data_IF_413096173472
#
_entry.id   IF_413096173472
#
_cell.length_a   1.000
_cell.length_b   1.000
_cell.length_c   1.000
_cell.angle_alpha   90.00
_cell.angle_beta   90.00
_cell.angle_gamma   90.00
#
_symmetry.space_group_name_H-M   'P 1'
#
loop_
_entity.id
_entity.type
_entity.pdbx_description
1 polymer ?
#
# COMPACT_ATOMS: atom_id res chain seq x y z
N UNK A 1 -101.28 -36.03 -22.88
CA UNK A 1 -101.67 -34.88 -23.68
C UNK A 1 -100.12 -34.77 -24.36
N UNK A 2 -100.25 -34.76 -25.38
CA UNK A 2 -99.51 -34.68 -26.57
C UNK A 2 -98.19 -33.71 -26.13
N UNK A 3 -97.05 -34.43 -26.74
CA UNK A 3 -96.38 -33.57 -28.53
C UNK A 3 -95.36 -32.05 -28.27
N UNK A 4 -94.15 -32.12 -28.76
CA UNK A 4 -93.45 -31.60 -29.65
C UNK A 4 -92.34 -30.96 -29.13
N UNK A 5 -90.96 -31.26 -29.41
CA UNK A 5 -90.15 -30.41 -30.53
C UNK A 5 -89.10 -29.40 -30.35
N UNK A 6 -88.03 -29.56 -30.16
CA UNK A 6 -86.43 -29.00 -31.19
C UNK A 6 -86.03 -28.32 -30.24
N UNK A 7 -84.08 -29.36 -30.71
CA UNK A 7 -83.78 -29.12 -31.90
C UNK A 7 -82.77 -28.23 -31.84
N UNK A 8 -81.43 -28.76 -31.78
CA UNK A 8 -80.08 -28.53 -32.34
C UNK A 8 -79.21 -27.36 -31.86
N UNK A 9 -78.20 -27.70 -32.01
CA UNK A 9 -77.46 -26.46 -32.02
C UNK A 9 -75.68 -26.63 -30.81
N UNK A 10 -74.73 -27.76 -31.95
CA UNK A 10 -73.43 -27.74 -31.52
C UNK A 10 -72.78 -26.57 -30.99
N UNK A 11 -70.96 -26.68 -30.88
CA UNK A 11 -70.38 -25.48 -30.55
C UNK A 11 -69.08 -25.83 -29.38
N UNK A 12 -68.45 -26.95 -29.76
CA UNK A 12 -66.67 -26.78 -29.71
C UNK A 12 -65.87 -25.69 -28.41
N UNK A 13 -65.17 -26.58 -27.90
CA UNK A 13 -63.74 -26.46 -27.65
C UNK A 13 -63.25 -25.39 -26.49
N UNK A 14 -62.86 -25.90 -26.09
CA UNK A 14 -61.49 -25.63 -25.39
C UNK A 14 -60.67 -24.17 -25.43
N UNK A 15 -61.09 -23.13 -24.38
CA UNK A 15 -60.64 -21.62 -24.77
C UNK A 15 -59.97 -21.43 -23.23
N UNK A 16 -59.60 -22.27 -22.01
CA UNK A 16 -59.40 -21.56 -21.07
C UNK A 16 -57.85 -21.87 -21.00
N UNK A 17 -56.65 -22.73 -21.52
CA UNK A 17 -55.63 -22.89 -21.55
C UNK A 17 -54.51 -22.24 -21.97
N UNK A 18 -55.18 -21.84 -23.74
CA UNK A 18 -54.50 -20.85 -24.40
C UNK A 18 -54.26 -19.44 -24.05
N UNK A 19 -54.71 -18.87 -22.77
CA UNK A 19 -54.35 -17.39 -22.48
C UNK A 19 -53.39 -17.13 -21.29
N UNK A 20 -53.57 -18.70 -20.62
CA UNK A 20 -52.50 -18.71 -19.49
C UNK A 20 -51.27 -18.81 -19.89
N UNK A 21 -51.03 -20.13 -21.08
CA UNK A 21 -49.87 -20.33 -21.53
C UNK A 21 -49.16 -19.06 -22.55
N UNK A 22 -50.34 -17.94 -23.07
CA UNK A 22 -49.58 -16.93 -23.70
C UNK A 22 -49.16 -15.69 -22.95
N UNK A 23 -49.84 -15.28 -21.44
CA UNK A 23 -49.10 -14.92 -20.41
C UNK A 23 -48.07 -15.05 -19.59
N UNK A 24 -47.70 -16.63 -19.84
CA UNK A 24 -46.72 -17.11 -19.15
C UNK A 24 -45.44 -16.81 -20.10
N UNK A 25 -45.35 -16.91 -21.27
CA UNK A 25 -44.97 -16.89 -22.54
C UNK A 25 -44.08 -15.46 -22.70
N UNK A 26 -45.21 -14.49 -22.31
CA UNK A 26 -44.98 -12.71 -22.42
C UNK A 26 -44.28 -12.40 -21.34
N UNK A 27 -44.44 -12.34 -20.24
CA UNK A 27 -43.55 -12.45 -18.70
C UNK A 27 -42.32 -13.01 -18.86
N UNK A 28 -42.04 -14.24 -19.39
CA UNK A 28 -41.16 -15.20 -19.95
C UNK A 28 -39.89 -14.56 -20.47
N UNK A 29 -40.53 -14.21 -21.66
CA UNK A 29 -39.73 -13.11 -22.82
C UNK A 29 -39.39 -11.64 -22.16
N UNK A 30 -40.27 -11.50 -21.53
CA UNK A 30 -39.90 -9.80 -20.94
C UNK A 30 -38.88 -9.62 -19.87
N UNK A 31 -38.93 -10.79 -19.07
CA UNK A 31 -37.88 -10.98 -18.33
C UNK A 31 -36.31 -11.60 -19.12
N UNK A 32 -36.50 -12.25 -20.14
CA UNK A 32 -35.35 -12.50 -21.18
C UNK A 32 -34.76 -10.84 -21.37
N UNK A 33 -35.33 -10.04 -21.93
CA UNK A 33 -35.36 -9.06 -22.53
C UNK A 33 -34.92 -8.07 -21.72
N UNK A 34 -35.43 -7.94 -20.33
CA UNK A 34 -34.62 -7.27 -19.31
C UNK A 34 -33.51 -7.75 -18.49
N UNK A 35 -33.07 -8.69 -18.82
CA UNK A 35 -31.78 -9.66 -18.22
C UNK A 35 -30.51 -9.04 -19.93
N UNK A 36 -31.21 -9.22 -20.86
CA UNK A 36 -30.42 -9.22 -21.64
C UNK A 36 -29.79 -7.86 -22.00
N UNK A 37 -30.93 -6.27 -21.89
CA UNK A 37 -30.63 -5.36 -21.53
C UNK A 37 -29.58 -5.05 -20.53
N UNK A 38 -29.61 -5.71 -18.80
CA UNK A 38 -29.00 -4.84 -18.12
C UNK A 38 -27.43 -5.66 -18.10
N UNK A 39 -27.27 -6.58 -19.03
CA UNK A 39 -25.95 -7.53 -19.44
C UNK A 39 -25.57 -6.20 -20.51
N UNK A 40 -25.73 -5.97 -21.55
CA UNK A 40 -25.41 -5.03 -22.72
C UNK A 40 -25.03 -3.66 -21.93
N UNK A 41 -25.83 -3.38 -21.22
CA UNK A 41 -26.03 -1.54 -20.45
C UNK A 41 -24.60 -2.39 -19.34
N UNK A 42 -24.27 -3.24 -18.96
CA UNK A 42 -23.14 -3.47 -17.86
C UNK A 42 -21.83 -3.17 -18.38
N UNK A 43 -21.68 -4.08 -19.71
CA UNK A 43 -21.28 -4.54 -20.79
C UNK A 43 -20.72 -3.13 -21.32
N UNK A 44 -21.37 -1.86 -22.23
CA UNK A 44 -21.14 -1.16 -22.04
C UNK A 44 -20.29 -0.12 -21.19
N UNK A 45 -20.66 0.09 -19.48
CA UNK A 45 -20.08 1.14 -18.65
C UNK A 45 -18.65 0.40 -18.45
N UNK A 46 -18.26 -1.33 -18.72
CA UNK A 46 -17.54 -1.16 -18.27
C UNK A 46 -16.25 -1.29 -19.64
N UNK A 47 -16.54 -1.14 -20.83
CA UNK A 47 -15.90 -0.93 -22.07
C UNK A 47 -15.46 0.78 -21.96
N UNK A 48 -16.33 1.37 -21.67
CA UNK A 48 -16.27 2.44 -21.41
C UNK A 48 -15.35 3.02 -20.39
N UNK A 49 -15.09 2.10 -19.42
CA UNK A 49 -14.49 2.43 -17.84
C UNK A 49 -12.65 1.78 -18.51
N UNK A 50 -12.66 0.85 -19.06
CA UNK A 50 -11.58 0.04 -19.57
C UNK A 50 -10.83 1.18 -20.34
N UNK A 51 -11.74 2.07 -21.41
CA UNK A 51 -11.29 2.96 -22.51
C UNK A 51 -10.22 4.03 -21.25
N UNK A 52 -11.24 4.60 -20.74
CA UNK A 52 -10.92 6.04 -19.60
C UNK A 52 -9.43 5.29 -19.09
N UNK A 53 -9.55 4.36 -18.82
CA UNK A 53 -8.13 3.95 -17.56
C UNK A 53 -7.36 3.75 -18.79
N UNK A 54 -7.25 3.25 -20.09
CA UNK A 54 -5.89 2.96 -21.18
C UNK A 54 -5.42 4.32 -21.63
N UNK A 55 -6.60 5.57 -21.77
CA UNK A 55 -6.58 6.83 -21.71
C UNK A 55 -6.01 7.70 -21.08
N UNK A 56 -6.50 7.42 -19.99
CA UNK A 56 -5.09 8.04 -18.64
C UNK A 56 -3.54 7.15 -18.59
N UNK A 57 -3.41 6.20 -18.67
CA UNK A 57 -2.31 5.24 -18.69
C UNK A 57 -1.42 6.26 -20.12
N UNK A 58 -2.08 6.73 -20.91
CA UNK A 58 -1.46 6.84 -22.17
C UNK A 58 -0.93 8.23 -21.88
N UNK A 59 -2.10 8.90 -21.56
CA UNK A 59 -1.57 10.22 -21.31
C UNK A 59 -0.77 10.27 -20.09
N UNK A 60 -0.30 9.52 -19.27
CA UNK A 60 0.45 9.27 -18.12
C UNK A 60 1.37 9.10 -18.40
N UNK A 61 2.12 8.09 -19.66
CA UNK A 61 3.55 7.93 -20.45
C UNK A 61 3.88 9.03 -20.88
N UNK A 62 2.95 9.75 -21.81
CA UNK A 62 3.68 10.93 -22.43
C UNK A 62 4.15 12.06 -21.59
N UNK A 63 3.48 12.26 -20.43
CA UNK A 63 3.61 13.33 -19.61
C UNK A 63 5.61 12.87 -18.77
N UNK A 64 5.81 11.45 -18.68
CA UNK A 64 6.50 11.04 -18.17
C UNK A 64 7.51 10.99 -19.22
N UNK A 65 7.63 10.78 -20.70
CA UNK A 65 8.55 10.80 -21.58
C UNK A 65 8.95 12.52 -22.05
N UNK A 66 8.22 13.29 -21.90
CA UNK A 66 8.37 14.72 -21.87
C UNK A 66 8.82 15.51 -20.50
N UNK A 67 8.99 14.82 -19.78
CA UNK A 67 9.65 15.35 -18.45
C UNK A 67 11.35 14.64 -18.59
N UNK A 68 11.25 13.71 -19.35
CA UNK A 68 12.60 12.67 -19.44
C UNK A 68 13.00 13.36 -20.48
N UNK A 69 12.51 13.74 -21.47
CA UNK A 69 13.26 14.75 -22.63
C UNK A 69 13.54 16.26 -22.69
N UNK A 70 12.92 16.83 -21.67
CA UNK A 70 13.35 18.23 -20.95
C UNK A 70 14.73 17.95 -19.79
N UNK A 71 14.54 16.80 -18.97
CA UNK A 71 15.80 16.13 -18.15
C UNK A 71 17.41 16.58 -18.80
N UNK A 72 16.84 15.51 -20.59
CA UNK A 72 17.95 15.08 -21.18
C UNK A 72 18.44 16.63 -21.71
N UNK A 73 17.67 17.31 -22.01
CA UNK A 73 18.22 19.11 -22.83
C UNK A 73 18.63 20.00 -21.81
N UNK A 74 18.57 19.44 -20.05
CA UNK A 74 18.74 20.55 -19.75
C UNK A 74 19.89 20.15 -19.28
N UNK A 75 20.66 18.72 -19.44
CA UNK A 75 21.91 18.12 -19.44
C UNK A 75 22.87 18.34 -20.53
N UNK A 76 22.48 18.96 -21.72
CA UNK A 76 23.58 18.72 -23.00
C UNK A 76 23.44 20.59 -22.80
N UNK A 77 22.92 21.18 -22.07
CA UNK A 77 23.29 22.57 -22.75
C UNK A 77 24.19 23.73 -22.02
N UNK A 78 24.78 23.30 -21.03
CA UNK A 78 26.56 23.57 -20.12
C UNK A 78 28.15 23.48 -20.67
N UNK A 79 27.90 24.27 -21.53
CA UNK A 79 28.94 25.49 -21.92
C UNK A 79 30.80 24.62 -21.73
N UNK A 80 31.65 25.34 -22.28
CA UNK A 80 32.44 24.29 -23.00
C UNK A 80 33.58 24.48 -22.74
N UNK A 81 34.39 23.56 -23.82
CA UNK A 81 35.94 23.26 -23.96
C UNK A 81 36.55 23.70 -25.07
N UNK A 82 38.06 24.11 -25.24
CA UNK A 82 38.51 24.43 -26.28
C UNK A 82 39.80 23.68 -26.83
N UNK A 83 40.84 23.96 -27.36
CA UNK A 83 40.53 22.47 -28.53
C UNK A 83 42.33 22.23 -28.36
N UNK A 84 42.29 20.51 -28.95
CA UNK A 84 43.35 20.27 -30.05
C UNK A 84 44.52 19.93 -29.85
N UNK A 85 45.11 18.89 -29.81
CA UNK A 85 45.96 18.16 -30.97
C UNK A 85 47.09 16.90 -30.31
N UNK A 86 47.36 15.58 -30.98
CA UNK A 86 47.57 15.09 -32.10
C UNK A 86 47.85 13.55 -32.00
N UNK A 87 47.03 12.74 -32.59
CA UNK A 87 47.49 11.53 -33.67
C UNK A 87 48.22 10.25 -33.11
N UNK A 88 47.44 9.16 -32.75
CA UNK A 88 47.20 7.45 -33.33
C UNK A 88 48.83 6.81 -33.57
N UNK A 89 48.63 5.26 -33.37
CA UNK A 89 47.52 4.41 -34.02
C UNK A 89 46.82 3.29 -33.87
N UNK A 90 46.21 3.33 -34.11
CA UNK A 90 45.03 1.69 -34.33
C UNK A 90 45.19 0.44 -33.65
N UNK A 91 43.74 0.10 -33.20
CA UNK A 91 43.96 -1.43 -33.17
C UNK A 91 42.07 -1.48 -32.94
N UNK A 92 41.41 -2.92 -33.05
CA UNK A 92 40.51 -3.21 -33.24
C UNK A 92 39.06 -2.39 -32.41
N UNK A 93 37.91 -3.07 -33.60
CA UNK A 93 36.78 -2.37 -33.18
C UNK A 93 35.85 -3.25 -32.41
N UNK A 94 35.35 -3.04 -31.45
CA UNK A 94 34.58 -3.44 -30.36
C UNK A 94 33.18 -2.90 -30.80
N UNK A 95 32.29 -3.87 -30.67
CA UNK A 95 30.94 -3.67 -30.96
C UNK A 95 30.09 -2.80 -29.68
N UNK A 96 29.54 -1.68 -30.19
CA UNK A 96 28.85 -0.79 -28.76
C UNK A 96 28.19 -1.71 -27.23
N UNK A 97 28.90 -1.46 -26.76
CA UNK A 97 28.07 -1.85 -25.05
C UNK A 97 26.77 -2.91 -25.43
N UNK A 98 26.61 -4.29 -25.28
CA UNK A 98 25.75 -5.10 -24.65
C UNK A 98 25.19 -4.55 -23.61
N UNK A 99 24.05 -4.64 -23.11
CA UNK A 99 23.54 -4.26 -21.86
C UNK A 99 23.50 -5.94 -21.04
N UNK A 100 23.97 -6.10 -20.21
CA UNK A 100 23.67 -7.05 -19.61
C UNK A 100 21.79 -7.79 -19.85
N UNK A 101 21.88 -8.23 -20.73
CA UNK A 101 20.20 -8.84 -20.90
C UNK A 101 20.10 -9.71 -19.29
N UNK A 102 19.67 -9.12 -18.31
CA UNK A 102 19.05 -10.01 -17.05
C UNK A 102 18.26 -11.31 -17.92
N UNK A 103 18.54 -12.50 -17.37
CA UNK A 103 18.25 -13.45 -17.56
C UNK A 103 17.06 -13.48 -17.03
N UNK A 104 16.27 -14.65 -17.63
CA UNK A 104 14.83 -14.82 -16.75
C UNK A 104 15.19 -15.15 -15.65
N UNK A 105 14.80 -14.14 -14.27
CA UNK A 105 15.13 -14.90 -13.02
C UNK A 105 14.33 -15.82 -12.64
N UNK A 106 14.67 -16.99 -12.29
CA UNK A 106 13.95 -18.08 -10.95
C UNK A 106 12.83 -16.74 -10.37
N UNK A 107 11.35 -16.98 -10.69
CA UNK A 107 10.61 -16.31 -9.80
C UNK A 107 11.22 -16.38 -8.30
N UNK A 108 11.15 -15.09 -7.69
CA UNK A 108 11.35 -14.76 -5.96
C UNK A 108 11.06 -15.90 -5.42
N UNK A 109 11.20 -16.94 -4.48
CA UNK A 109 10.49 -17.54 -3.58
C UNK A 109 9.55 -16.81 -3.26
N UNK A 110 8.70 -17.49 -3.33
CA UNK A 110 6.94 -17.47 -3.20
C UNK A 110 6.34 -16.68 -1.99
N UNK A 111 6.22 -15.14 -2.41
CA UNK A 111 5.64 -13.82 -1.84
C UNK A 111 6.24 -12.85 -1.73
N UNK A 112 7.33 -12.73 -2.27
CA UNK A 112 8.59 -11.36 -2.36
C UNK A 112 8.20 -10.89 -3.93
N UNK A 113 7.73 -9.39 -3.61
CA UNK A 113 7.77 -8.48 -4.78
C UNK A 113 8.56 -7.61 -4.56
N UNK A 114 9.59 -7.35 -5.79
CA UNK A 114 10.42 -6.46 -6.13
C UNK A 114 9.87 -4.88 -6.12
N UNK A 115 10.48 -3.93 -5.32
CA UNK A 115 9.62 -2.39 -5.57
C UNK A 115 11.06 -1.94 -6.93
N UNK A 116 11.52 -2.24 -7.11
CA UNK A 116 12.27 -1.66 -8.33
C UNK A 116 11.63 -1.89 -10.09
N UNK A 117 10.24 -3.17 -9.85
CA UNK A 117 9.32 -2.91 -11.02
C UNK A 117 9.00 -1.51 -11.69
N UNK A 118 8.53 -1.64 -13.27
CA UNK A 118 7.61 -0.70 -13.81
C UNK A 118 6.78 -0.99 -13.14
N UNK A 119 5.86 0.72 -12.38
CA UNK A 119 4.34 0.41 -11.53
C UNK A 119 3.40 -0.76 -12.34
N UNK A 120 3.34 -0.46 -13.61
CA UNK A 120 2.21 -1.72 -13.90
C UNK A 120 2.53 -2.88 -13.68
N UNK A 121 3.87 -4.12 -13.34
CA UNK A 121 4.31 -4.62 -12.90
C UNK A 121 4.06 -5.04 -11.65
N UNK A 122 4.67 -4.13 -10.93
CA UNK A 122 4.56 -3.94 -9.67
C UNK A 122 2.98 -3.99 -9.08
N UNK A 123 2.13 -3.30 -9.27
CA UNK A 123 0.61 -3.55 -9.16
C UNK A 123 0.21 -4.74 -9.66
N UNK A 124 0.62 -5.44 -10.67
CA UNK A 124 0.02 -6.45 -10.75
C UNK A 124 0.43 -7.94 -9.67
N UNK A 125 2.01 -7.71 -9.81
CA UNK A 125 2.98 -8.86 -8.65
C UNK A 125 2.17 -8.18 -7.16
N UNK A 126 2.26 -7.59 -7.00
CA UNK A 126 1.16 -6.78 -5.52
C UNK A 126 0.46 -7.77 -5.10
N UNK A 127 -0.39 -7.64 -6.16
CA UNK A 127 -2.05 -7.92 -6.21
C UNK A 127 -1.99 -9.57 -6.60
N UNK A 128 -0.86 -10.36 -7.62
CA UNK A 128 -0.67 -11.86 -6.96
C UNK A 128 -0.23 -12.41 -5.62
N UNK A 129 0.84 -11.33 -5.36
CA UNK A 129 1.00 -11.64 -3.87
C UNK A 129 0.08 -11.60 -2.69
N UNK A 130 -0.50 -10.38 -2.86
CA UNK A 130 -1.76 -10.46 -1.56
C UNK A 130 -2.82 -11.72 -2.25
N UNK A 131 -3.18 -11.78 -3.04
CA UNK A 131 -4.06 -13.02 -3.08
C UNK A 131 -3.76 -14.41 -3.07
N UNK A 132 -2.64 -14.51 -2.49
CA UNK A 132 -1.53 -16.12 -2.10
C UNK A 132 -1.36 -15.98 -0.91
N UNK A 133 -1.18 -14.82 -0.07
CA UNK A 133 -1.02 -14.33 1.05
C UNK A 133 -2.08 -15.26 2.10
N UNK A 134 -1.85 -15.76 3.15
CA UNK A 134 -2.72 -16.03 4.32
C UNK A 134 -3.78 -15.35 4.65
N UNK A 135 -4.72 -15.44 4.51
CA UNK A 135 -6.71 -14.20 5.01
C UNK A 135 -6.80 -14.77 6.47
N UNK A 136 -6.66 -13.54 7.32
CA UNK A 136 -7.45 -13.48 8.22
C UNK A 136 -8.73 -12.80 8.50
N UNK A 137 -9.18 -12.42 9.72
CA UNK A 137 -10.54 -11.61 9.58
C UNK A 137 -9.73 -10.18 9.97
N UNK A 138 -10.55 -8.91 9.15
CA UNK A 138 -10.33 -7.87 9.70
C UNK A 138 -10.79 -7.27 10.60
N UNK A 139 -10.28 -7.40 11.90
CA UNK A 139 -10.60 -6.20 13.17
C UNK A 139 -9.95 -5.71 13.71
N UNK A 140 -9.66 -4.94 14.51
CA UNK A 140 -8.42 -4.14 15.69
C UNK A 140 -8.13 -5.59 15.75
N UNK A 141 -7.75 -6.95 15.99
CA UNK A 141 -6.57 -7.73 16.13
C UNK A 141 -5.53 -7.95 15.18
N UNK A 142 -5.90 -7.88 14.13
CA UNK A 142 -5.74 -8.26 12.52
C UNK A 142 -3.93 -7.42 12.62
N UNK A 143 -3.39 -6.17 13.28
CA UNK A 143 -2.30 -5.82 13.53
C UNK A 143 -1.54 -6.48 14.48
N UNK A 144 -2.32 -7.39 15.69
CA UNK A 144 -1.36 -7.94 16.81
C UNK A 144 0.05 -8.97 16.14
N UNK A 145 -0.50 -10.08 15.27
CA UNK A 145 0.32 -11.03 14.91
C UNK A 145 1.43 -10.47 13.95
N UNK A 146 1.54 -9.37 13.01
CA UNK A 146 1.90 -8.23 12.16
C UNK A 146 3.13 -7.79 13.54
N UNK A 147 2.94 -7.42 14.52
CA UNK A 147 3.34 -6.14 15.41
C UNK A 147 4.38 -7.16 16.20
N UNK A 148 3.68 -8.55 16.49
CA UNK A 148 4.82 -9.08 17.31
C UNK A 148 5.96 -10.13 16.52
N UNK A 149 5.83 -10.35 15.32
CA UNK A 149 7.15 -10.38 14.46
C UNK A 149 7.94 -9.60 14.03
N UNK A 150 7.26 -8.42 13.71
CA UNK A 150 8.22 -6.86 13.52
C UNK A 150 9.14 -6.80 14.78
N UNK A 151 8.45 -6.99 15.91
CA UNK A 151 9.01 -6.84 17.55
C UNK A 151 10.17 -8.03 17.25
N UNK A 152 10.06 -9.47 16.74
CA UNK A 152 10.93 -10.19 16.85
C UNK A 152 11.91 -10.05 15.86
N UNK A 153 11.34 -9.39 14.67
CA UNK A 153 12.85 -9.21 14.14
C UNK A 153 13.72 -7.83 14.10
N UNK A 154 12.69 -6.44 14.74
CA UNK A 154 13.49 -5.61 14.76
C UNK A 154 13.17 -5.55 16.36
N UNK A 155 14.11 -6.29 17.67
CA UNK A 155 13.56 -5.80 18.59
C UNK A 155 13.92 -4.45 19.50
N UNK A 156 13.25 -3.62 20.18
CA UNK A 156 13.48 -2.47 20.61
C UNK A 156 13.29 -1.02 19.89
N UNK A 157 12.65 -1.70 18.55
CA UNK A 157 12.29 -0.95 17.96
C UNK A 157 10.92 -0.15 17.44
N UNK A 158 10.94 1.14 16.62
CA UNK A 158 9.86 2.23 16.92
C UNK A 158 8.38 0.87 16.32
N UNK A 159 7.68 1.54 17.36
CA UNK A 159 6.29 1.13 16.81
C UNK A 159 5.15 2.21 17.04
N UNK A 160 5.00 2.56 15.65
CA UNK A 160 3.78 3.83 14.96
C UNK A 160 2.63 3.41 14.49
N UNK A 161 1.49 4.28 14.95
CA UNK A 161 0.15 4.00 14.23
C UNK A 161 -0.18 5.72 13.87
N UNK A 162 -0.71 5.63 12.54
CA UNK A 162 -0.95 6.61 11.60
C UNK A 162 -2.51 6.96 11.42
N UNK A 163 -3.38 7.78 12.15
CA UNK A 163 -4.43 7.36 12.01
C UNK A 163 -5.39 6.69 13.08
N UNK A 164 -5.37 8.01 14.26
CA UNK A 164 -5.36 7.41 15.90
C UNK A 164 -7.35 7.18 15.44
N UNK A 165 -7.97 8.05 14.93
CA UNK A 165 -9.18 8.22 15.45
C UNK A 165 -9.87 7.89 16.76
N UNK A 166 -10.77 7.22 17.04
CA UNK A 166 -10.72 6.81 18.39
C UNK A 166 -10.08 5.95 19.23
N UNK A 167 -9.05 5.28 18.38
CA UNK A 167 -8.26 4.59 19.14
C UNK A 167 -8.56 3.20 19.56
N UNK A 168 -9.49 2.25 18.64
CA UNK A 168 -9.51 0.85 18.83
C UNK A 168 -8.61 -0.12 18.39
N UNK A 169 -7.77 0.46 17.29
CA UNK A 169 -6.55 -0.03 16.56
C UNK A 169 -5.49 0.46 17.78
N UNK A 170 -5.37 1.52 18.23
CA UNK A 170 -4.37 1.89 18.90
C UNK A 170 -4.36 0.83 20.42
N UNK A 171 -5.42 0.89 21.23
CA UNK A 171 -6.15 0.41 22.25
C UNK A 171 -4.90 -1.27 21.93
N UNK A 172 -5.50 -2.00 20.87
CA UNK A 172 -4.62 -3.17 20.65
C UNK A 172 -3.06 -3.43 20.02
N UNK A 173 -2.49 -2.79 19.57
CA UNK A 173 -1.29 -2.60 19.62
C UNK A 173 -0.22 -1.71 21.27
N UNK A 174 -0.80 -0.90 21.62
CA UNK A 174 -0.40 -0.63 23.21
C UNK A 174 -0.46 -1.90 23.79
N UNK A 175 -1.46 -2.51 23.85
CA UNK A 175 -1.58 -4.03 24.73
C UNK A 175 -0.96 -5.18 24.58
N UNK A 176 -0.65 -5.41 22.94
CA UNK A 176 0.51 -6.47 22.41
C UNK A 176 1.82 -6.12 22.46
N UNK A 177 2.09 -4.42 22.45
CA UNK A 177 3.73 -3.88 22.86
C UNK A 177 3.85 -4.75 23.73
N UNK A 178 2.89 -4.45 24.77
CA UNK A 178 3.38 -4.08 26.59
C UNK A 178 3.61 -2.96 26.91
N UNK A 179 4.34 -3.10 28.74
CA UNK A 179 5.09 -2.33 29.61
C UNK A 179 6.09 -1.85 28.70
N UNK A 180 6.89 -2.69 27.87
CA UNK A 180 8.44 -2.28 27.50
C UNK A 180 8.46 -1.40 26.70
N UNK A 181 7.73 -1.42 25.72
CA UNK A 181 7.37 -0.93 24.53
C UNK A 181 6.65 0.17 24.61
N UNK A 182 7.25 1.48 23.76
CA UNK A 182 6.50 2.45 23.31
C UNK A 182 5.90 2.85 22.00
N UNK A 183 4.50 3.06 21.77
CA UNK A 183 3.83 3.19 20.46
C UNK A 183 3.33 4.83 20.49
N UNK A 184 3.88 5.27 19.46
CA UNK A 184 3.74 6.31 19.19
C UNK A 184 2.14 6.89 18.07
N UNK A 185 1.51 7.34 18.55
CA UNK A 185 0.26 7.77 17.78
C UNK A 185 0.17 8.90 16.98
N UNK A 186 0.06 9.16 16.00
CA UNK A 186 -0.13 10.31 14.80
C UNK A 186 -1.30 10.78 14.36
N UNK A 187 -2.01 11.83 15.17
CA UNK A 187 -3.33 11.73 14.23
C UNK A 187 -3.40 13.74 14.46
N UNK A 188 -3.92 14.29 13.54
CA UNK A 188 -4.42 15.30 13.45
C UNK A 188 -5.46 15.72 14.29
N UNK A 189 -6.82 15.01 14.62
CA UNK A 189 -8.11 14.50 14.90
C UNK A 189 -8.60 15.36 15.23
N UNK A 190 -8.60 16.22 13.75
CA UNK A 190 -9.52 17.15 12.74
C UNK A 190 -10.14 16.40 11.39
N UNK A 191 -9.89 15.15 11.59
CA UNK A 191 -10.46 14.21 10.45
C UNK A 191 -9.35 14.56 8.84
N UNK A 192 -10.07 14.14 8.18
CA UNK A 192 -9.07 14.39 6.64
C UNK A 192 -8.90 15.70 6.26
N UNK A 193 -7.62 15.33 5.59
CA UNK A 193 -7.40 16.93 5.52
C UNK A 193 -7.96 17.29 4.22
N UNK A 194 -8.31 16.55 3.03
CA UNK A 194 -8.85 16.53 1.99
C UNK A 194 -9.95 15.28 1.54
N UNK A 195 -10.51 15.27 0.53
CA UNK A 195 -11.54 14.23 -0.03
C UNK A 195 -10.35 12.97 -0.18
N UNK A 196 -11.29 11.91 0.11
CA UNK A 196 -10.33 10.75 -0.15
C UNK A 196 -10.76 10.38 -1.92
N UNK A 197 -12.23 9.75 -1.29
CA UNK A 197 -12.53 9.34 -2.99
C UNK A 197 -14.51 9.79 -2.93
N UNK A 198 -14.98 9.73 -3.81
CA UNK A 198 -16.50 9.68 -3.78
C UNK A 198 -17.07 8.25 -3.70
N UNK A 199 -18.13 8.59 -2.99
CA UNK A 199 -18.94 7.29 -1.95
C UNK A 199 -20.27 6.75 -2.38
N UNK A 200 -21.24 5.62 -1.89
CA UNK A 200 -22.28 5.30 -2.53
C UNK A 200 -23.09 6.24 -2.03
N UNK A 201 -22.64 7.24 -1.44
CA UNK A 201 -23.97 8.61 -1.22
C UNK A 201 -23.06 9.59 -0.80
N UNK A 202 -23.79 10.87 -0.66
CA UNK A 202 -23.54 12.05 0.03
C UNK A 202 -23.35 11.97 1.50
N UNK A 203 -24.38 10.94 2.50
CA UNK A 203 -23.79 10.61 3.60
C UNK A 203 -22.57 9.79 4.15
N UNK A 204 -22.63 8.88 2.98
CA UNK A 204 -21.20 7.84 3.14
C UNK A 204 -19.87 8.68 3.18
N UNK A 205 -19.82 9.31 1.79
CA UNK A 205 -18.96 10.72 1.48
C UNK A 205 -18.59 11.47 2.93
N UNK A 206 -19.65 12.15 3.38
CA UNK A 206 -19.66 13.07 4.50
C UNK A 206 -18.96 12.15 5.66
N UNK A 207 -19.13 10.63 5.99
CA UNK A 207 -18.72 9.81 7.39
C UNK A 207 -17.56 9.58 7.12
N UNK A 208 -16.99 8.76 6.07
CA UNK A 208 -16.01 8.07 5.59
C UNK A 208 -15.05 8.63 4.57
N UNK A 209 -15.47 9.63 3.57
CA UNK A 209 -14.67 10.05 2.58
C UNK A 209 -14.29 11.18 2.04
N UNK A 210 -15.01 11.89 2.57
CA UNK A 210 -15.23 13.45 3.05
C UNK A 210 -14.15 14.44 3.47
N UNK A 211 -14.04 15.79 3.04
CA UNK A 211 -12.56 16.53 4.00
C UNK A 211 -13.76 16.33 5.55
N UNK A 212 -12.84 16.16 6.52
CA UNK A 212 -12.95 16.02 8.37
C UNK A 212 -13.99 14.98 8.19
N UNK A 213 -13.96 14.12 7.35
CA UNK A 213 -14.24 12.84 7.82
C UNK A 213 -13.70 12.35 9.01
N UNK A 214 -13.99 11.29 9.85
CA UNK A 214 -13.57 10.61 11.31
C UNK A 214 -12.68 12.54 12.05
N UNK A 215 -13.82 13.09 12.36
CA UNK A 215 -12.89 14.31 13.25
C UNK A 215 -13.37 13.69 14.08
N UNK A 216 -12.65 14.17 15.36
CA UNK A 216 -13.24 14.36 16.84
C UNK A 216 -13.27 15.97 17.28
N UNK A 217 -12.76 16.90 16.17
CA UNK A 217 -12.47 17.97 16.48
C UNK A 217 -11.52 19.10 17.49
N UNK A 218 -10.15 17.98 17.00
CA UNK A 218 -8.96 18.30 17.59
C UNK A 218 -8.78 17.55 18.63
N UNK A 219 -9.43 16.83 19.11
CA UNK A 219 -9.57 16.22 20.61
C UNK A 219 -9.00 15.24 20.80
N UNK A 220 -7.87 14.43 21.50
CA UNK A 220 -7.29 13.40 21.69
C UNK A 220 -8.54 12.44 22.43
N UNK A 221 -9.08 11.31 21.79
CA UNK A 221 -9.28 10.39 23.20
C UNK A 221 -9.13 10.11 24.56
N UNK A 222 -9.11 9.87 25.36
CA UNK A 222 -9.28 9.79 26.53
C UNK A 222 -9.08 8.27 26.73
N UNK A 223 -8.01 7.46 26.41
CA UNK A 223 -7.94 5.51 26.68
C UNK A 223 -6.96 5.40 27.57
N UNK A 224 -6.64 6.54 28.51
CA UNK A 224 -5.79 5.89 29.27
C UNK A 224 -4.32 4.93 29.37
N UNK A 225 -4.16 4.86 28.26
CA UNK A 225 -2.78 4.43 27.88
C UNK A 225 -1.63 4.90 28.19
N UNK A 226 -0.88 4.00 29.09
CA UNK A 226 0.21 4.73 29.97
C UNK A 226 1.73 4.69 29.01
N UNK A 227 1.77 3.49 27.61
CA UNK A 227 2.85 3.61 26.81
C UNK A 227 2.32 4.45 25.92
N UNK A 228 1.89 5.32 25.53
CA UNK A 228 1.40 5.76 24.74
C UNK A 228 2.06 6.97 24.54
N UNK A 229 2.68 7.63 23.64
CA UNK A 229 2.85 9.38 23.28
C UNK A 229 2.22 9.57 22.17
N UNK A 230 0.61 10.96 22.08
CA UNK A 230 0.40 10.76 21.08
C UNK A 230 1.07 12.43 20.34
N UNK A 231 1.21 12.55 19.19
CA UNK A 231 1.99 13.22 18.10
C UNK A 231 0.63 14.38 17.71
N UNK A 232 0.07 15.45 17.53
CA UNK A 232 -1.14 15.79 17.52
C UNK A 232 -0.37 16.97 16.23
N UNK A 233 -1.22 16.50 15.26
CA UNK A 233 -1.28 17.42 14.03
C UNK A 233 -1.25 16.69 12.66
N UNK A 234 -1.15 17.27 11.35
CA UNK A 234 -0.73 16.30 10.34
C UNK A 234 0.90 16.30 10.03
N UNK A 235 0.83 14.61 9.63
CA UNK A 235 1.76 13.57 9.31
C UNK A 235 2.83 14.60 8.88
N UNK A 236 2.92 15.89 7.66
CA UNK A 236 3.81 16.06 7.53
C UNK A 236 4.25 17.68 8.34
N UNK A 237 3.51 18.15 9.30
CA UNK A 237 4.38 18.99 10.12
C UNK A 237 4.87 17.79 11.75
N UNK A 238 4.40 16.95 12.32
CA UNK A 238 4.53 16.23 13.29
C UNK A 238 5.69 15.41 12.83
N UNK A 239 5.99 14.49 11.85
CA UNK A 239 6.75 13.69 11.72
C UNK A 239 8.08 13.74 11.43
N UNK A 240 8.05 14.57 10.49
CA UNK A 240 9.59 15.17 10.18
C UNK A 240 10.56 15.79 11.42
N UNK A 241 9.76 16.53 12.21
CA UNK A 241 10.50 16.65 13.73
C UNK A 241 10.33 15.62 14.86
N UNK A 242 9.82 14.57 14.75
CA UNK A 242 9.73 13.49 15.51
C UNK A 242 10.61 12.51 14.97
N UNK A 243 10.70 12.45 14.12
CA UNK A 243 11.99 11.40 13.37
C UNK A 243 13.11 11.98 13.71
N UNK A 244 13.70 13.30 13.43
CA UNK A 244 14.21 14.33 14.10
C UNK A 244 15.15 13.91 15.78
N UNK A 245 14.36 13.96 16.45
CA UNK A 245 14.49 13.61 17.72
C UNK A 245 14.66 11.95 18.11
N UNK A 246 14.59 10.88 17.01
CA UNK A 246 14.64 9.77 17.17
C UNK A 246 15.77 9.30 16.47
N UNK A 247 16.77 10.28 16.03
CA UNK A 247 18.44 9.86 15.40
C UNK A 247 18.84 8.51 15.72
N UNK A 248 18.85 7.42 15.08
CA UNK A 248 19.36 6.39 15.03
C UNK A 248 18.54 4.92 15.70
N UNK A 249 17.46 5.52 16.04
CA UNK A 249 16.40 4.52 16.37
C UNK A 249 15.66 3.55 14.92
N UNK A 250 15.89 2.01 14.58
CA UNK A 250 15.21 1.75 13.87
C UNK A 250 13.44 1.24 14.14
N UNK A 251 13.02 1.22 12.79
CA UNK A 251 11.27 1.01 13.08
C UNK A 251 11.55 -0.40 13.06
N UNK A 252 11.06 -1.15 13.63
CA UNK A 252 9.63 -2.49 14.16
C UNK A 252 8.67 -2.28 13.33
N UNK A 253 7.73 -1.44 13.83
CA UNK A 253 5.94 -1.65 13.34
C UNK A 253 5.54 -0.03 12.87
N UNK A 254 5.13 -0.40 11.53
CA UNK A 254 4.64 1.02 10.97
C UNK A 254 2.67 0.78 10.71
N UNK A 255 1.66 1.64 11.54
CA UNK A 255 0.48 1.14 10.78
C UNK A 255 0.25 2.22 10.08
N UNK A 256 -0.13 2.39 9.07
CA UNK A 256 -0.44 3.17 7.70
C UNK A 256 -2.02 3.14 7.87
N UNK A 257 -2.59 4.12 8.35
CA UNK A 257 -4.43 4.40 8.31
C UNK A 257 -4.99 5.75 8.07
N UNK A 258 -3.88 6.34 7.07
CA UNK A 258 -4.41 7.68 6.88
C UNK A 258 -5.02 7.95 5.26
N UNK A 259 -5.87 6.56 5.34
CA UNK A 259 -6.62 6.54 3.71
C UNK A 259 -6.10 7.33 2.67
N UNK A 260 -5.19 8.77 2.66
CA UNK A 260 -4.93 9.10 1.21
C UNK A 260 -3.45 9.14 0.91
N UNK A 261 -3.15 8.72 -0.15
CA UNK A 261 -1.79 8.67 -1.18
C UNK A 261 -1.14 9.79 0.07
N UNK A 262 -1.22 11.16 0.00
CA UNK A 262 -0.54 12.42 0.44
C UNK A 262 0.13 12.07 2.05
N UNK A 263 -1.19 10.87 2.85
CA UNK A 263 -1.12 11.11 3.88
C UNK A 263 -0.06 9.97 3.79
N UNK A 264 -0.24 8.44 3.82
CA UNK A 264 0.94 7.63 3.23
C UNK A 264 2.02 8.13 2.97
N UNK A 265 2.31 8.79 1.66
CA UNK A 265 3.49 9.08 1.09
C UNK A 265 3.86 10.10 2.34
N UNK A 266 3.73 10.89 3.17
CA UNK A 266 3.92 11.55 4.27
C UNK A 266 4.96 10.77 5.38
N UNK A 267 3.91 9.62 5.96
CA UNK A 267 4.60 9.07 6.65
C UNK A 267 5.71 7.83 5.47
N UNK A 268 5.70 7.05 4.94
CA UNK A 268 6.57 6.31 4.05
C UNK A 268 7.36 7.15 3.37
N UNK A 269 7.96 8.23 3.01
CA UNK A 269 8.84 9.22 2.60
C UNK A 269 9.64 9.24 4.19
N UNK A 270 9.02 10.02 4.88
CA UNK A 270 9.82 10.90 6.06
C UNK A 270 10.58 9.80 6.74
N UNK A 271 10.27 8.12 7.21
CA UNK A 271 11.07 7.00 7.35
C UNK A 271 11.69 6.67 6.29
N UNK A 272 11.84 6.61 5.05
CA UNK A 272 12.63 6.03 3.95
C UNK A 272 13.80 7.24 3.81
N UNK A 273 13.90 8.42 4.31
CA UNK A 273 14.45 10.14 4.27
C UNK A 273 15.24 9.78 5.47
N UNK A 274 15.15 9.17 6.15
CA UNK A 274 15.53 9.38 7.64
C UNK A 274 16.38 7.74 7.82
N UNK A 275 16.40 6.87 6.97
CA UNK A 275 16.71 5.71 6.63
C UNK A 275 16.48 4.83 8.21
N UNK A 276 15.45 4.94 8.58
CA UNK A 276 15.01 4.47 9.59
C UNK A 276 14.24 2.98 9.11
N UNK A 277 13.78 2.45 8.41
CA UNK A 277 13.46 1.29 7.62
C UNK A 277 14.49 0.26 7.37
N UNK A 278 14.03 -0.97 8.25
CA UNK A 278 15.49 -1.91 8.10
C UNK A 278 14.69 -3.21 7.61
N UNK A 279 15.55 -4.24 7.46
CA UNK A 279 15.22 -5.77 7.47
C UNK A 279 14.35 -6.08 8.37
N UNK A 280 13.24 -6.60 7.76
CA UNK A 280 12.54 -6.75 9.35
C UNK A 280 11.41 -5.81 9.58
N UNK A 281 11.39 -4.95 9.41
CA UNK A 281 10.55 -3.85 9.25
C UNK A 281 9.05 -4.18 8.96
N UNK A 282 7.99 -4.00 9.65
CA UNK A 282 6.87 -4.60 9.26
C UNK A 282 5.51 -3.38 8.99
N UNK A 283 5.27 -3.11 7.98
CA UNK A 283 4.33 -2.29 7.48
C UNK A 283 2.86 -2.43 7.34
N UNK A 284 1.64 -2.33 8.15
CA UNK A 284 0.53 -3.12 8.22
C UNK A 284 -0.12 -1.53 7.04
N UNK A 285 -1.30 -1.90 6.34
CA UNK A 285 -1.46 -0.43 5.36
C UNK A 285 -3.02 -0.95 5.69
N UNK A 286 -4.03 -0.53 6.18
CA UNK A 286 -5.79 -0.56 6.30
C UNK A 286 -6.22 -0.53 4.84
N UNK A 287 -5.87 0.29 4.23
CA UNK A 287 -6.39 0.43 2.57
C UNK A 287 -5.63 0.45 1.24
N UNK A 288 -4.49 -0.33 1.67
CA UNK A 288 -3.74 -0.54 0.46
C UNK A 288 -4.36 -1.36 -0.88
N UNK A 289 -5.59 -2.20 -0.86
CA UNK A 289 -6.40 -2.74 -1.86
C UNK A 289 -7.62 -2.65 -1.26
N UNK A 290 -8.54 -2.84 -2.47
CA UNK A 290 -10.04 -2.53 -1.71
C UNK A 290 -10.82 -2.26 -2.11
N UNK A 291 -10.27 -1.11 -2.98
CA UNK A 291 -11.20 -0.03 -3.88
C UNK A 291 -11.10 0.13 -4.89
N UNK A 292 -11.84 0.55 -5.98
CA UNK A 292 -11.28 0.92 -7.72
C UNK A 292 -10.09 1.21 -7.63
N UNK A 293 -9.77 2.49 -6.68
CA UNK A 293 -9.01 3.14 -7.07
C UNK A 293 -7.31 3.30 -6.23
N UNK A 294 -7.07 1.56 -5.71
CA UNK A 294 -6.09 1.28 -4.39
C UNK A 294 -4.82 1.40 -5.77
N UNK A 295 -4.69 1.33 -6.56
CA UNK A 295 -3.80 1.50 -7.66
C UNK A 295 -3.09 2.96 -7.44
N UNK A 296 -3.94 3.93 -6.58
CA UNK A 296 -3.14 5.34 -6.78
C UNK A 296 -3.18 5.89 -5.39
N UNK A 297 -3.40 4.82 -4.63
CA UNK A 297 -3.10 5.02 -2.94
C UNK A 297 -2.09 4.91 -2.24
N UNK A 298 -2.28 4.25 -1.15
CA UNK A 298 -1.11 3.51 -0.35
C UNK A 298 0.08 2.89 -1.18
N UNK A 299 -0.64 1.99 -2.11
CA UNK A 299 0.09 1.14 -2.80
C UNK A 299 1.24 1.85 -4.22
N UNK A 300 1.19 3.41 -4.12
CA UNK A 300 1.51 4.04 -4.86
C UNK A 300 2.52 4.57 -4.15
N UNK A 301 1.94 5.04 -3.10
CA UNK A 301 3.03 6.12 -1.79
C UNK A 301 4.04 5.42 -1.87
N UNK A 302 3.81 3.59 -1.52
CA UNK A 302 5.10 2.46 -1.00
C UNK A 302 5.85 2.59 -2.11
N UNK A 303 5.46 2.65 -3.44
CA UNK A 303 6.39 2.65 -4.96
C UNK A 303 7.33 3.60 -4.64
N UNK A 304 6.17 4.83 -4.65
CA UNK A 304 7.21 6.14 -5.07
C UNK A 304 7.85 6.37 -3.71
N UNK A 305 7.61 6.38 -2.42
CA UNK A 305 9.35 6.52 -1.76
C UNK A 305 10.39 5.92 -1.34
N UNK A 306 10.15 4.26 -1.85
CA UNK A 306 10.91 3.66 -2.01
C UNK A 306 12.32 3.59 -3.54
N UNK A 307 11.46 4.54 -4.33
CA UNK A 307 12.35 4.84 -5.40
C UNK A 307 13.70 4.77 -4.98
N UNK A 308 13.74 6.28 -3.87
CA UNK A 308 15.44 6.63 -3.56
C UNK A 308 16.15 5.01 -3.08
N UNK A 309 15.66 3.85 -2.70
CA UNK A 309 16.26 3.00 -2.14
C UNK A 309 16.04 1.73 -3.08
N UNK A 310 15.88 2.11 -4.10
CA UNK A 310 16.09 1.40 -5.44
C UNK A 310 17.17 0.36 -5.28
N UNK A 311 16.70 -1.18 -5.26
CA UNK A 311 17.39 -2.26 -5.13
C UNK A 311 17.83 -2.95 -3.87
N UNK A 312 17.62 -1.89 -2.84
CA UNK A 312 17.70 -2.22 -1.27
C UNK A 312 16.80 -3.06 -1.13
N UNK A 313 15.31 -3.00 -1.21
CA UNK A 313 14.32 -3.92 -0.35
C UNK A 313 13.34 -4.89 -1.58
N UNK A 314 12.71 -5.69 -0.87
CA UNK A 314 11.70 -6.45 -1.38
C UNK A 314 10.31 -6.25 -0.56
N UNK A 315 9.41 -6.11 -0.84
CA UNK A 315 8.25 -6.61 -0.15
C UNK A 315 7.71 -7.87 -0.20
N UNK A 316 7.67 -8.43 1.23
CA UNK A 316 7.42 -10.17 1.31
C UNK A 316 5.93 -9.56 2.14
N UNK A 317 5.02 -9.90 1.35
CA UNK A 317 3.60 -10.15 1.95
C UNK A 317 3.37 -11.15 3.22
N UNK A 318 2.91 -10.97 4.26
CA UNK A 318 3.09 -11.41 5.61
C UNK A 318 1.02 -12.24 5.73
N UNK A 319 0.27 -11.39 5.61
CA UNK A 319 -1.18 -11.42 5.93
C UNK A 319 -2.18 -10.30 5.04
N UNK A 320 -3.16 -11.06 4.29
CA UNK A 320 -4.51 -10.06 4.31
C UNK A 320 -5.24 -10.07 4.97
N UNK A 321 -5.86 -9.01 5.93
CA UNK A 321 -6.94 -8.90 6.68
C UNK A 321 -8.42 -9.10 5.91
N UNK A 322 -9.62 -9.63 5.82
CA UNK A 322 -10.96 -9.59 5.01
C UNK A 322 -12.00 -9.29 6.07
N UNK A 323 -12.58 -8.03 5.32
CA UNK A 323 -13.95 -7.72 6.60
C UNK A 323 -14.93 -8.87 6.03
N UNK A 324 -15.54 -9.45 7.05
CA UNK A 324 -16.43 -10.50 6.96
C UNK A 324 -17.58 -10.05 6.10
N UNK A 325 -17.99 -11.05 5.61
CA UNK A 325 -19.18 -10.88 4.05
C UNK A 325 -20.71 -10.56 4.60
N UNK A 326 -20.53 -10.80 5.79
CA UNK A 326 -22.00 -10.15 6.19
C UNK A 326 -22.68 -8.90 6.77
N UNK A 327 -21.72 -8.19 6.41
CA UNK A 327 -22.41 -6.81 6.78
C UNK A 327 -21.95 -5.84 5.52
N UNK A 328 -21.70 -6.48 4.75
CA UNK A 328 -21.04 -5.67 3.56
C UNK A 328 -22.29 -5.73 2.28
N UNK A 329 -22.94 -4.55 2.00
CA UNK A 329 -24.16 -4.68 0.73
C UNK A 329 -23.92 -4.27 -0.77
N UNK A 330 -22.88 -4.72 -0.59
CA UNK A 330 -22.48 -4.61 -1.91
C UNK A 330 -21.45 -5.65 -2.35
N UNK A 331 -21.41 -6.14 -3.18
CA UNK A 331 -20.72 -7.13 -3.62
C UNK A 331 -19.06 -7.25 -4.09
N UNK A 332 -18.78 -5.80 -4.94
CA UNK A 332 -17.75 -5.37 -5.33
C UNK A 332 -16.38 -5.14 -4.99
N UNK A 333 -16.26 -4.63 -3.40
CA UNK A 333 -15.15 -3.75 -2.91
C UNK A 333 -14.96 -4.64 -1.67
N UNK A 334 -13.75 -4.73 -1.48
CA UNK A 334 -13.16 -5.70 -0.21
C UNK A 334 -12.23 -5.06 0.16
N UNK A 335 -12.59 -3.88 1.19
CA UNK A 335 -11.47 -3.15 2.08
C UNK A 335 -10.24 -4.40 2.74
N UNK A 336 -8.86 -4.20 2.34
CA UNK A 336 -8.08 -5.17 3.23
C UNK A 336 -6.79 -4.96 3.61
N UNK A 337 -6.93 -4.49 4.96
CA UNK A 337 -5.66 -4.48 5.74
C UNK A 337 -4.33 -5.66 4.84
N UNK A 338 -3.04 -5.07 4.80
CA UNK A 338 -2.04 -5.99 4.00
C UNK A 338 -1.00 -5.47 4.94
N UNK A 339 -0.33 -6.70 5.98
CA UNK A 339 0.54 -6.89 6.52
C UNK A 339 2.00 -7.17 5.43
N UNK A 340 2.91 -6.09 5.53
CA UNK A 340 3.98 -6.50 4.38
C UNK A 340 5.24 -6.20 5.58
N UNK A 341 6.66 -6.98 5.16
CA UNK A 341 7.46 -6.99 5.46
C UNK A 341 8.46 -6.29 4.81
N UNK A 342 9.01 -5.52 4.90
CA UNK A 342 10.47 -5.21 4.74
C UNK A 342 11.52 -6.03 4.49
N UNK A 343 11.86 -6.78 3.31
CA UNK A 343 13.13 -7.69 3.49
C UNK A 343 14.37 -6.76 1.89
N UNK A 344 15.66 -6.81 2.88
CA UNK A 344 16.86 -6.45 2.70
C UNK A 344 16.82 -7.44 1.67
N UNK A 345 17.22 -6.85 -0.16
CA UNK A 345 17.52 -7.62 -1.29
C UNK A 345 19.06 -8.01 -1.13
N UNK A 346 19.02 -9.54 -1.71
CA UNK A 346 20.58 -10.24 -1.47
C UNK A 346 22.15 -9.63 -2.58
N UNK A 347 21.24 -8.48 -3.07
CA UNK A 347 22.08 -7.82 -4.32
C UNK A 347 22.75 -6.96 -3.53
N UNK A 348 22.69 -6.50 -2.14
CA UNK A 348 23.44 -5.54 -1.07
C UNK A 348 24.37 -5.57 -0.42
N UNK A 349 24.29 -6.95 -0.01
CA UNK A 349 25.13 -7.42 0.86
C UNK A 349 25.99 -7.61 0.81
N UNK A 350 27.20 -7.15 -0.70
CA UNK A 350 28.24 -7.25 -0.91
C UNK A 350 29.21 -6.11 -1.33
N UNK A 351 28.90 -4.83 -0.70
CA UNK A 351 29.34 -4.10 -0.78
C UNK A 351 29.86 -3.31 0.92
N UNK A 352 30.49 -4.11 1.48
CA UNK A 352 31.46 -3.41 2.66
C UNK A 352 32.21 -2.20 1.54
N UNK A 353 32.59 -1.26 3.05
CA UNK A 353 33.24 -0.30 2.53
C UNK A 353 34.42 -0.58 2.30
N UNK A 354 35.03 -0.58 1.16
CA UNK A 354 36.37 -1.04 0.49
C UNK A 354 37.33 0.45 0.94
N UNK A 355 37.90 -0.22 2.48
CA UNK A 355 38.82 1.15 2.87
C UNK A 355 40.13 0.37 2.55
N UNK A 356 40.34 0.71 1.02
CA UNK A 356 41.95 0.87 0.48
C UNK A 356 42.84 1.82 1.51
N UNK A 357 43.11 1.07 2.67
CA UNK A 357 44.45 1.71 3.19
C UNK A 357 45.58 1.18 2.55
N UNK A 358 45.99 1.64 2.11
CA UNK A 358 47.33 1.71 1.61
C UNK A 358 49.10 1.41 2.53
N UNK A 359 48.97 0.44 2.74
CA UNK A 359 50.22 -0.28 3.28
C UNK A 359 51.60 0.69 3.41
N UNK A 360 51.91 0.42 5.29
CA UNK A 360 53.09 1.64 5.41
C UNK A 360 53.14 0.24 6.94
N UNK A 361 54.36 -0.37 6.37
CA UNK A 361 55.48 -0.50 7.94
C UNK A 361 55.34 -0.62 9.03
N UNK A 362 54.83 -1.90 9.47
CA UNK A 362 55.95 -2.17 10.64
C UNK A 362 56.00 -1.47 12.00
N UNK A 363 55.49 -2.10 13.47
CA UNK A 363 55.78 -2.47 14.68
C UNK A 363 55.46 -3.00 15.08
N UNK A 364 55.99 -4.31 16.24
CA UNK A 364 55.09 -4.87 17.29
C UNK A 364 54.68 -4.63 18.19
N UNK A 365 53.77 -5.18 19.11
CA UNK A 365 53.74 -5.53 20.49
C UNK A 365 51.93 -5.84 21.32
N UNK A 366 52.23 -6.81 21.37
CA UNK A 366 51.19 -7.39 22.37
C UNK A 366 50.06 -6.74 23.30
N UNK A 367 48.88 -6.79 22.86
CA UNK A 367 48.19 -7.26 24.41
C UNK A 367 46.47 -6.89 24.12
N UNK A 368 45.91 -8.17 24.41
CA UNK A 368 44.52 -8.65 23.98
C UNK A 368 43.62 -8.56 25.26
N UNK A 369 42.47 -7.56 25.08
CA UNK A 369 41.48 -8.23 26.26
C UNK A 369 39.88 -8.64 25.40
N UNK A 370 39.88 -9.19 26.25
CA UNK A 370 38.11 -10.06 25.88
C UNK A 370 37.24 -9.49 25.82
N UNK A 371 36.10 -9.37 25.14
CA UNK A 371 35.23 -8.90 24.78
C UNK A 371 33.97 -8.08 25.93
N UNK A 372 34.14 -7.16 26.46
CA UNK A 372 33.28 -6.58 27.47
C UNK A 372 31.65 -6.96 27.64
N UNK A 373 30.96 -7.40 27.99
CA UNK A 373 29.68 -7.93 27.95
C UNK A 373 28.65 -6.51 28.45
N UNK A 374 28.20 -6.19 27.53
CA UNK A 374 26.99 -5.44 27.53
C UNK A 374 26.05 -6.00 28.32
N UNK A 375 26.14 -5.20 29.65
CA UNK A 375 24.42 -5.26 30.21
C UNK A 375 23.92 -3.59 30.25
N UNK A 376 22.54 -4.04 30.28
CA UNK A 376 21.80 -2.68 30.04
C UNK A 376 21.75 -1.58 31.23
N UNK A 377 21.89 -0.67 31.60
CA UNK A 377 21.69 0.69 32.26
C UNK A 377 20.17 1.05 32.08
N UNK A 378 19.21 1.48 33.14
CA UNK A 378 18.10 1.59 33.22
C UNK A 378 17.53 2.99 32.88
N UNK A 379 16.68 2.98 32.58
CA UNK A 379 15.84 4.39 31.75
C UNK A 379 15.21 5.85 32.42
N UNK A 380 16.29 5.75 33.69
CA UNK A 380 16.04 6.98 34.76
C UNK A 380 16.97 8.27 34.35
N UNK A 381 17.96 8.26 33.21
CA UNK A 381 18.90 9.05 32.90
C UNK A 381 18.27 10.29 31.99
N UNK A 382 17.58 9.91 31.18
CA UNK A 382 16.43 10.85 30.79
C UNK A 382 16.01 12.05 30.82
N UNK A 383 15.47 11.98 32.07
CA UNK A 383 14.46 12.83 32.33
C UNK A 383 14.94 14.17 33.23
N UNK A 384 15.80 14.65 33.15
CA UNK A 384 16.10 15.82 33.33
C UNK A 384 17.54 16.69 32.82
N UNK A 385 17.09 17.59 31.89
CA UNK A 385 17.52 19.07 31.65
C UNK A 385 16.79 19.56 30.87
N UNK A 386 15.81 20.84 31.40
CA UNK A 386 15.59 21.98 30.60
C UNK A 386 16.41 22.68 30.10
N UNK A 387 16.32 23.09 29.15
CA UNK A 387 17.13 24.00 28.04
C UNK A 387 17.12 23.68 26.65
#
# INVERSE_FOLDING_TARGET
MERSSSVIGGGDGNTGDGKANTRFRLLVFSILVNVLLTIALYSSITLAAVERQTAAEKAYEAHQNEAHALSIQAETSGLPRSPKSPRSPKSAQAAPWATPRSAPGTPPPSGRVSLELPYASFVKEMIAAIAAAPHVAKDQHSVVKPLRQALQAVPGGLVAEFGVFKGDTLKTISAACGSDCHVFAFDSFQGLPSKWRDGPSKRFEKKYTGKGAFSLGGQVPRLGLKNVAYNVGLFNETLPTFLASMAHKETAFIHVDGDLYASAKDVLCSFVQRDAIVNGTVIVFDELIGYPEFSSGEMKALRDCFQSKRGQFEVQILERAVKDVRESYSRDIWPQSVAVMMVQSALVSDCGPIMMVQSGAARSSADTPAPAVYRPTTLRDYLHDPL
#
